data_IF_637105071979
#
_entry.id   IF_637105071979
#
_cell.length_a   1.000
_cell.length_b   1.000
_cell.length_c   1.000
_cell.angle_alpha   90.00
_cell.angle_beta   90.00
_cell.angle_gamma   90.00
#
_symmetry.space_group_name_H-M   'P 1'
#
loop_
_entity.id
_entity.type
_entity.pdbx_description
1 polymer ?
#
# COMPACT_ATOMS: atom_id res chain seq x y z
N UNK A 1 25.59 -36.66 -18.83
CA UNK A 1 26.36 -35.98 -19.84
C UNK A 1 26.98 -36.33 -21.00
N UNK A 2 26.34 -35.97 -22.24
CA UNK A 2 26.62 -36.46 -23.72
C UNK A 2 27.82 -35.56 -24.06
N UNK A 3 29.31 -36.37 -24.16
CA UNK A 3 30.19 -35.27 -24.96
C UNK A 3 29.31 -34.86 -27.09
N UNK A 4 29.56 -33.46 -27.19
CA UNK A 4 29.14 -33.32 -28.55
C UNK A 4 30.23 -32.57 -29.44
N UNK A 5 30.25 -33.10 -30.82
CA UNK A 5 31.33 -32.26 -31.06
C UNK A 5 30.44 -30.58 -31.78
N UNK A 6 32.01 -30.24 -31.73
CA UNK A 6 31.36 -28.59 -32.18
C UNK A 6 31.52 -28.16 -33.23
N UNK A 7 30.17 -28.75 -33.77
CA UNK A 7 30.00 -28.03 -35.54
C UNK A 7 30.79 -26.77 -35.74
N UNK A 8 31.85 -26.92 -36.98
CA UNK A 8 32.23 -25.18 -37.10
C UNK A 8 31.67 -24.91 -38.25
N UNK A 9 30.31 -24.23 -37.76
CA UNK A 9 29.88 -22.94 -38.54
C UNK A 9 29.74 -21.64 -37.69
N UNK A 10 31.24 -20.80 -37.59
CA UNK A 10 31.30 -19.84 -36.76
C UNK A 10 30.73 -18.39 -37.55
N UNK A 11 30.06 -17.85 -36.59
CA UNK A 11 30.38 -15.96 -37.16
C UNK A 11 31.09 -15.33 -35.44
N UNK A 12 31.95 -15.32 -35.92
CA UNK A 12 32.96 -14.90 -34.95
C UNK A 12 32.14 -13.82 -33.41
N UNK A 13 32.48 -14.04 -31.95
CA UNK A 13 32.48 -13.22 -31.06
C UNK A 13 32.29 -11.71 -31.44
N UNK A 14 33.31 -11.30 -32.09
CA UNK A 14 33.54 -10.52 -32.39
C UNK A 14 32.53 -9.42 -33.73
N UNK A 15 31.10 -10.59 -34.18
CA UNK A 15 30.26 -10.16 -34.91
C UNK A 15 29.20 -9.64 -34.13
N UNK A 16 29.25 -9.65 -32.53
CA UNK A 16 28.42 -9.70 -31.40
C UNK A 16 27.90 -8.25 -31.18
N UNK A 17 27.63 -7.41 -31.21
CA UNK A 17 27.30 -5.89 -30.78
C UNK A 17 26.68 -6.51 -29.66
N UNK A 18 26.64 -6.60 -28.59
CA UNK A 18 26.11 -6.31 -27.11
C UNK A 18 25.37 -4.93 -27.40
N UNK A 19 25.57 -4.06 -27.85
CA UNK A 19 24.64 -2.67 -28.09
C UNK A 19 23.50 -2.74 -29.02
N UNK A 20 23.62 -3.55 -29.74
CA UNK A 20 21.89 -3.57 -30.46
C UNK A 20 21.09 -4.76 -29.72
N UNK A 21 20.38 -4.33 -29.35
CA UNK A 21 18.80 -4.53 -29.06
C UNK A 21 18.10 -5.98 -29.48
N UNK A 22 18.74 -6.09 -31.16
CA UNK A 22 17.67 -7.19 -31.79
C UNK A 22 18.61 -8.78 -31.27
N UNK A 23 19.92 -8.69 -31.07
CA UNK A 23 20.26 -9.76 -30.21
C UNK A 23 19.56 -10.70 -28.89
N UNK A 24 19.63 -9.74 -28.02
CA UNK A 24 19.15 -9.85 -26.79
C UNK A 24 17.40 -10.38 -26.59
N UNK A 25 16.44 -9.84 -27.89
CA UNK A 25 15.16 -10.28 -27.98
C UNK A 25 14.96 -11.62 -29.00
N UNK A 26 15.79 -12.39 -29.05
CA UNK A 26 15.83 -13.99 -29.73
C UNK A 26 15.59 -14.95 -28.66
N UNK A 27 14.48 -15.89 -28.64
CA UNK A 27 14.62 -16.92 -27.93
C UNK A 27 15.24 -18.00 -27.69
N UNK A 28 16.37 -17.85 -28.92
CA UNK A 28 17.18 -18.95 -29.08
C UNK A 28 18.64 -18.83 -28.43
N UNK A 29 19.38 -19.78 -27.80
CA UNK A 29 20.45 -19.19 -26.76
C UNK A 29 21.74 -18.95 -27.59
N UNK A 30 22.37 -17.97 -27.59
CA UNK A 30 23.52 -17.59 -28.52
C UNK A 30 24.62 -18.41 -27.69
N UNK A 31 25.17 -18.81 -29.19
CA UNK A 31 25.93 -19.94 -28.54
C UNK A 31 27.49 -19.45 -28.61
N UNK A 32 27.94 -19.93 -27.52
CA UNK A 32 29.35 -18.82 -27.43
C UNK A 32 30.24 -20.34 -27.05
N UNK A 33 31.65 -20.20 -27.97
CA UNK A 33 32.58 -21.58 -28.35
C UNK A 33 33.88 -20.66 -28.37
N UNK A 34 34.80 -21.69 -27.84
CA UNK A 34 36.27 -21.65 -28.33
C UNK A 34 37.13 -22.48 -28.58
N UNK A 35 37.84 -21.78 -29.74
CA UNK A 35 38.34 -23.31 -30.36
C UNK A 35 40.14 -23.60 -30.01
N UNK A 36 40.31 -22.50 -28.79
CA UNK A 36 41.36 -22.76 -28.61
C UNK A 36 41.75 -22.42 -26.73
N UNK A 37 42.50 -23.11 -25.79
CA UNK A 37 42.92 -22.53 -24.84
C UNK A 37 43.71 -21.31 -24.48
N UNK A 38 42.44 -20.20 -23.75
CA UNK A 38 43.93 -19.03 -22.88
C UNK A 38 44.60 -19.35 -22.46
N UNK A 39 45.45 -20.63 -21.37
CA UNK A 39 46.55 -20.53 -20.92
C UNK A 39 47.76 -21.36 -21.90
N UNK A 40 47.03 -22.09 -22.54
CA UNK A 40 48.45 -23.04 -23.26
C UNK A 40 48.20 -22.87 -25.02
N UNK A 41 47.16 -22.45 -25.30
CA UNK A 41 46.96 -21.93 -27.14
C UNK A 41 46.52 -23.38 -27.50
N UNK A 42 46.33 -24.59 -26.97
CA UNK A 42 46.20 -25.90 -28.24
C UNK A 42 44.63 -25.86 -27.70
N UNK A 43 44.23 -26.92 -29.13
CA UNK A 43 43.20 -26.90 -29.79
C UNK A 43 42.03 -27.21 -28.70
N UNK A 44 40.85 -26.70 -29.15
CA UNK A 44 39.38 -27.27 -28.11
C UNK A 44 38.72 -27.89 -29.23
N UNK A 45 38.45 -29.22 -28.81
CA UNK A 45 37.32 -30.05 -30.10
C UNK A 45 36.60 -30.88 -29.65
N UNK A 46 36.73 -30.89 -28.21
CA UNK A 46 35.40 -31.66 -27.28
C UNK A 46 35.13 -30.72 -25.75
N UNK A 47 33.91 -29.82 -25.72
CA UNK A 47 33.18 -29.75 -24.46
C UNK A 47 32.00 -29.78 -23.98
N UNK A 48 31.15 -29.34 -23.21
CA UNK A 48 30.20 -30.06 -22.29
C UNK A 48 29.26 -28.49 -22.44
N UNK A 49 27.87 -28.56 -22.92
CA UNK A 49 27.17 -28.08 -22.99
C UNK A 49 26.47 -27.95 -21.58
N UNK A 50 26.20 -25.55 -21.32
CA UNK A 50 25.48 -25.82 -20.12
C UNK A 50 24.96 -24.62 -21.06
N UNK A 51 23.19 -24.76 -20.78
CA UNK A 51 22.98 -23.27 -21.05
C UNK A 51 22.34 -22.42 -19.75
N UNK A 52 23.24 -21.58 -19.62
CA UNK A 52 22.35 -20.53 -18.51
C UNK A 52 21.61 -19.22 -19.18
N UNK A 53 20.32 -18.98 -18.68
CA UNK A 53 19.91 -17.91 -19.28
C UNK A 53 20.24 -16.98 -18.59
N UNK A 54 20.17 -15.82 -19.14
CA UNK A 54 21.13 -14.69 -18.20
C UNK A 54 19.78 -13.58 -18.71
N UNK A 55 18.93 -12.87 -17.92
CA UNK A 55 18.11 -11.94 -17.46
C UNK A 55 19.16 -10.94 -16.77
N UNK A 56 18.68 -9.84 -18.32
CA UNK A 56 19.35 -8.20 -18.51
C UNK A 56 18.37 -7.24 -18.47
N UNK A 57 18.63 -5.95 -18.12
CA UNK A 57 17.80 -5.00 -18.64
C UNK A 57 18.26 -4.16 -19.93
N UNK A 58 17.33 -4.07 -21.11
CA UNK A 58 17.89 -3.47 -22.01
C UNK A 58 17.77 -2.21 -22.09
N UNK A 59 18.97 -1.32 -23.03
CA UNK A 59 19.05 0.02 -22.46
C UNK A 59 17.28 0.84 -23.34
N UNK A 60 16.59 1.57 -22.98
CA UNK A 60 15.53 2.02 -23.36
C UNK A 60 15.48 2.52 -25.37
N UNK A 61 14.73 2.12 -25.96
CA UNK A 61 15.15 2.38 -27.13
C UNK A 61 14.03 3.95 -27.24
N UNK A 62 14.41 4.96 -27.88
CA UNK A 62 13.99 6.18 -28.17
C UNK A 62 13.74 6.21 -29.22
N UNK A 63 12.16 6.17 -28.71
CA UNK A 63 10.91 6.37 -29.79
C UNK A 63 10.78 7.51 -30.28
N UNK A 64 10.72 8.06 -31.76
CA UNK A 64 10.35 9.30 -32.13
C UNK A 64 9.11 9.18 -32.67
N UNK A 65 7.96 9.94 -32.16
CA UNK A 65 7.13 10.17 -33.00
C UNK A 65 6.81 11.29 -33.63
N UNK A 66 6.25 11.89 -34.85
CA UNK A 66 5.72 12.62 -35.78
C UNK A 66 4.22 12.73 -35.31
N UNK A 67 3.62 13.57 -34.93
CA UNK A 67 2.11 13.62 -35.13
C UNK A 67 1.80 14.76 -36.35
N UNK A 68 0.99 14.70 -36.76
CA UNK A 68 -0.10 15.35 -37.76
C UNK A 68 -1.32 16.17 -37.46
N UNK A 69 -1.34 17.14 -37.50
CA UNK A 69 -2.46 17.91 -37.53
C UNK A 69 -3.43 18.44 -38.91
N UNK A 70 -4.82 18.16 -38.61
CA UNK A 70 -5.33 18.37 -40.17
C UNK A 70 -6.35 19.68 -39.51
N UNK A 71 -6.48 20.21 -40.65
CA UNK A 71 -7.85 20.53 -40.38
C UNK A 71 -8.92 20.19 -41.32
N UNK A 72 -10.24 20.21 -41.43
CA UNK A 72 -11.14 19.34 -42.10
C UNK A 72 -11.94 20.48 -42.83
N UNK A 73 -11.33 20.82 -44.29
CA UNK A 73 -11.77 21.59 -45.33
C UNK A 73 -13.46 21.54 -45.67
N UNK A 74 -14.08 20.93 -44.59
CA UNK A 74 -15.66 21.31 -45.28
C UNK A 74 -16.27 21.91 -43.29
N UNK A 75 -15.71 21.26 -42.24
CA UNK A 75 -16.26 22.15 -41.30
C UNK A 75 -15.20 22.85 -40.56
N UNK A 76 -13.81 22.91 -40.89
CA UNK A 76 -13.09 24.14 -39.88
C UNK A 76 -12.66 23.29 -38.61
N UNK A 77 -12.59 22.22 -38.33
CA UNK A 77 -12.86 21.11 -37.50
C UNK A 77 -11.26 21.21 -37.53
N UNK A 78 -10.50 21.24 -36.50
CA UNK A 78 -8.67 20.61 -36.11
C UNK A 78 -8.69 18.97 -35.70
N UNK A 79 -8.63 18.71 -36.58
CA UNK A 79 -8.56 17.09 -36.48
C UNK A 79 -7.25 16.73 -36.04
N UNK A 80 -6.63 15.71 -34.76
CA UNK A 80 -5.42 15.45 -34.46
C UNK A 80 -4.95 13.71 -34.26
N UNK A 81 -4.21 13.63 -35.51
CA UNK A 81 -3.33 12.17 -35.33
C UNK A 81 -3.56 11.85 -33.89
N UNK A 82 -4.34 10.77 -33.99
CA UNK A 82 -4.52 9.90 -32.29
C UNK A 82 -4.05 8.56 -32.75
N UNK A 83 -3.18 7.73 -31.87
CA UNK A 83 -2.55 6.45 -31.94
C UNK A 83 -2.70 5.86 -30.79
N UNK A 84 -3.43 5.00 -30.39
CA UNK A 84 -3.30 3.80 -29.12
C UNK A 84 -1.97 3.90 -28.57
N UNK A 85 -1.90 4.21 -27.41
CA UNK A 85 -0.95 3.98 -26.67
C UNK A 85 0.31 4.78 -26.30
N UNK A 86 -0.10 5.98 -27.23
CA UNK A 86 0.55 7.41 -27.25
C UNK A 86 -0.09 7.88 -26.23
N UNK A 87 0.45 8.86 -25.31
CA UNK A 87 0.09 9.84 -24.37
C UNK A 87 -0.82 11.12 -25.50
N UNK A 88 -1.90 11.57 -25.26
CA UNK A 88 -2.69 12.46 -25.49
C UNK A 88 -1.99 13.94 -25.63
N UNK A 89 -1.63 14.04 -24.19
CA UNK A 89 -0.53 15.74 -23.89
C UNK A 89 0.62 14.83 -23.50
N UNK A 90 1.91 15.80 -23.40
CA UNK A 90 3.08 15.67 -23.29
C UNK A 90 3.72 14.75 -24.24
N UNK A 91 5.30 15.03 -23.60
CA UNK A 91 6.32 14.40 -24.24
C UNK A 91 6.94 12.94 -23.82
N UNK A 92 6.36 12.19 -22.86
CA UNK A 92 6.65 11.76 -22.06
C UNK A 92 5.43 10.36 -21.71
N UNK A 93 5.65 8.93 -22.24
CA UNK A 93 4.84 7.92 -22.72
C UNK A 93 4.53 7.27 -21.56
N UNK A 94 3.75 6.40 -21.55
CA UNK A 94 2.68 5.39 -20.72
C UNK A 94 3.90 4.84 -19.26
N UNK A 95 4.75 4.10 -19.68
CA UNK A 95 6.15 3.69 -18.62
C UNK A 95 6.86 4.59 -17.83
N UNK A 96 7.08 5.78 -18.50
CA UNK A 96 7.90 7.10 -17.80
C UNK A 96 7.35 7.47 -16.72
N UNK A 97 5.43 7.92 -16.96
CA UNK A 97 4.29 8.26 -16.08
C UNK A 97 4.14 6.82 -14.88
N UNK A 98 4.29 6.03 -15.45
CA UNK A 98 3.99 5.12 -14.09
C UNK A 98 5.21 4.62 -13.08
N UNK A 99 6.09 4.59 -14.05
CA UNK A 99 7.64 4.49 -13.22
C UNK A 99 7.73 5.92 -12.09
N UNK A 100 7.33 7.11 -12.70
CA UNK A 100 7.07 8.23 -11.74
C UNK A 100 6.43 8.39 -10.60
N UNK A 101 4.75 7.00 -10.63
CA UNK A 101 4.34 7.74 -9.36
C UNK A 101 4.27 6.46 -8.84
N UNK A 102 5.08 4.90 -9.46
CA UNK A 102 5.71 4.13 -8.67
C UNK A 102 6.80 3.98 -7.55
N UNK A 103 8.01 5.47 -8.30
CA UNK A 103 9.19 5.48 -7.47
C UNK A 103 8.87 6.55 -6.40
N UNK A 104 7.71 7.25 -6.54
CA UNK A 104 7.47 8.36 -5.79
C UNK A 104 6.82 7.51 -4.41
N UNK A 105 5.52 6.58 -5.05
CA UNK A 105 4.33 6.34 -3.96
C UNK A 105 4.77 4.66 -3.15
N UNK A 106 4.99 3.84 -3.60
CA UNK A 106 5.57 2.51 -3.15
C UNK A 106 7.23 2.74 -2.95
N UNK A 107 8.24 3.14 -3.78
CA UNK A 107 9.53 3.36 -3.19
C UNK A 107 10.34 4.55 -2.24
N UNK A 108 9.25 5.60 -2.56
CA UNK A 108 9.54 6.97 -1.30
C UNK A 108 10.35 7.59 -1.98
N UNK A 109 10.78 7.74 -3.49
CA UNK A 109 12.12 8.59 -3.99
C UNK A 109 11.40 9.84 -3.37
N UNK A 110 12.24 10.74 -3.43
CA UNK A 110 11.88 12.05 -3.64
C UNK A 110 12.56 12.58 -5.42
N UNK A 111 11.22 13.25 -5.40
CA UNK A 111 11.34 14.00 -6.35
C UNK A 111 12.44 14.38 -7.27
N UNK A 112 13.33 14.99 -6.76
CA UNK A 112 15.18 14.85 -7.46
C UNK A 112 15.48 14.30 -7.69
N UNK A 113 15.50 12.86 -7.19
CA UNK A 113 16.13 11.41 -7.19
C UNK A 113 15.47 10.74 -8.10
N UNK A 114 13.99 11.13 -8.30
CA UNK A 114 13.69 10.17 -9.66
C UNK A 114 14.17 10.83 -11.05
N UNK A 115 14.02 12.33 -11.20
CA UNK A 115 14.40 13.25 -11.76
C UNK A 115 16.22 12.63 -12.44
N UNK A 116 16.66 12.33 -11.23
CA UNK A 116 18.17 11.72 -11.69
C UNK A 116 18.43 10.24 -12.18
N UNK A 117 17.82 9.93 -11.66
CA UNK A 117 17.26 8.09 -11.98
C UNK A 117 16.82 7.87 -13.61
N UNK A 118 15.96 8.73 -14.16
CA UNK A 118 15.68 8.95 -15.35
C UNK A 118 16.23 9.29 -16.22
N UNK A 119 17.45 10.15 -15.65
CA UNK A 119 18.39 10.91 -16.94
C UNK A 119 19.70 9.76 -16.77
N UNK A 120 20.11 8.87 -15.36
CA UNK A 120 20.87 8.41 -15.48
C UNK A 120 20.78 6.75 -16.37
N UNK A 121 19.45 6.33 -16.38
CA UNK A 121 18.79 4.84 -16.16
C UNK A 121 18.22 4.80 -18.30
N UNK A 122 17.87 6.39 -17.96
CA UNK A 122 17.15 6.40 -19.46
C UNK A 122 17.47 7.85 -20.33
N UNK A 123 18.76 8.25 -20.07
CA UNK A 123 18.74 9.43 -21.39
C UNK A 123 17.84 10.56 -20.93
N UNK A 124 16.93 10.42 -19.88
CA UNK A 124 16.04 11.13 -20.32
C UNK A 124 15.52 12.73 -18.91
N UNK A 125 16.14 13.78 -19.63
CA UNK A 125 16.20 15.02 -18.90
C UNK A 125 14.87 15.85 -18.60
N UNK A 126 14.27 15.28 -17.27
CA UNK A 126 13.45 16.18 -16.51
C UNK A 126 13.52 16.64 -15.03
N UNK A 127 13.09 17.92 -14.75
CA UNK A 127 13.00 18.29 -13.54
C UNK A 127 12.19 17.44 -12.61
N UNK A 128 12.54 17.85 -11.41
CA UNK A 128 11.68 17.52 -10.02
C UNK A 128 10.37 18.05 -10.19
N UNK A 129 10.04 19.18 -10.41
CA UNK A 129 8.86 19.52 -11.00
C UNK A 129 7.92 19.03 -12.39
N UNK A 130 8.89 18.84 -12.97
CA UNK A 130 8.30 17.76 -14.29
C UNK A 130 7.96 16.38 -13.33
N UNK A 131 8.83 15.90 -12.96
CA UNK A 131 7.99 14.23 -12.53
C UNK A 131 6.60 14.73 -11.15
N UNK A 132 6.72 15.77 -10.46
CA UNK A 132 5.61 16.01 -10.03
C UNK A 132 4.14 16.25 -10.74
N UNK A 133 4.60 16.80 -11.59
CA UNK A 133 3.38 17.41 -12.84
C UNK A 133 2.72 16.06 -13.69
N UNK A 134 4.01 14.64 -13.76
CA UNK A 134 3.46 13.94 -14.29
C UNK A 134 2.67 13.09 -13.40
N UNK A 135 2.90 13.03 -11.70
CA UNK A 135 2.15 12.61 -11.03
C UNK A 135 0.82 13.11 -10.84
N UNK A 136 0.65 14.25 -11.32
CA UNK A 136 -0.50 15.01 -10.91
C UNK A 136 -1.44 15.00 -11.99
N UNK A 137 -1.27 14.63 -13.67
CA UNK A 137 -1.58 13.93 -14.57
C UNK A 137 -2.62 12.47 -13.92
N UNK A 138 -1.43 11.86 -13.69
CA UNK A 138 -1.47 10.35 -13.19
C UNK A 138 -3.09 10.62 -12.49
N UNK A 139 -3.21 11.36 -11.35
CA UNK A 139 -3.76 11.61 -10.67
C UNK A 139 -5.10 11.37 -11.10
N UNK A 140 -5.18 12.61 -11.96
CA UNK A 140 -6.39 12.75 -12.20
C UNK A 140 -7.11 11.96 -13.15
N UNK A 141 -6.64 11.12 -13.80
CA UNK A 141 -7.24 10.10 -14.13
C UNK A 141 -7.33 8.72 -13.75
N UNK A 142 -6.55 8.64 -12.26
CA UNK A 142 -6.81 7.69 -11.28
C UNK A 142 -8.26 8.52 -10.64
N UNK A 143 -8.61 8.72 -10.45
CA UNK A 143 -9.31 10.20 -9.48
C UNK A 143 -10.78 8.98 -9.32
N UNK A 144 -10.94 8.86 -10.34
CA UNK A 144 -12.56 8.34 -10.36
C UNK A 144 -12.14 6.51 -9.79
N UNK A 145 -11.04 5.98 -10.04
CA UNK A 145 -10.97 4.43 -9.61
C UNK A 145 -11.08 5.19 -7.84
N UNK A 146 -9.95 5.91 -7.72
CA UNK A 146 -9.92 6.27 -5.99
C UNK A 146 -11.84 6.39 -5.28
N UNK A 147 -12.24 7.21 -6.19
CA UNK A 147 -13.64 7.20 -5.52
C UNK A 147 -14.50 6.07 -5.18
N UNK A 148 -14.49 5.08 -6.36
CA UNK A 148 -15.15 3.41 -6.20
C UNK A 148 -14.61 2.96 -5.81
N UNK A 149 -13.48 3.11 -4.73
CA UNK A 149 -12.71 2.93 -3.47
C UNK A 149 -13.28 2.98 -2.54
N UNK A 150 -13.76 4.39 -2.34
CA UNK A 150 -14.38 5.33 -1.36
C UNK A 150 -15.91 4.48 -0.95
N UNK A 151 -16.79 4.04 -2.37
CA UNK A 151 -18.15 3.65 -2.30
C UNK A 151 -17.97 1.88 -2.02
N UNK A 152 -16.94 1.38 -2.67
CA UNK A 152 -16.76 -0.21 -1.66
C UNK A 152 -16.20 0.19 -0.27
N UNK A 153 -15.90 0.83 0.36
CA UNK A 153 -15.19 0.84 1.86
C UNK A 153 -16.50 1.27 2.49
N UNK A 154 -17.52 2.35 2.09
CA UNK A 154 -19.22 2.69 2.44
C UNK A 154 -19.98 1.33 2.68
N UNK A 155 -19.79 0.73 1.80
CA UNK A 155 -20.54 -0.89 1.92
C UNK A 155 -19.98 -1.95 2.71
N UNK A 156 -18.71 -1.62 3.18
CA UNK A 156 -18.22 -2.51 4.11
C UNK A 156 -19.30 -3.39 4.97
N UNK A 157 -18.89 -4.57 5.31
CA UNK A 157 -19.34 -5.55 6.62
C UNK A 157 -18.62 -4.99 7.71
N UNK A 158 -17.13 -5.33 7.96
CA UNK A 158 -16.22 -5.34 8.43
C UNK A 158 -15.41 -3.75 8.12
N UNK A 159 -14.82 -2.86 8.82
CA UNK A 159 -14.30 -1.92 8.10
C UNK A 159 -12.55 -1.87 9.23
N UNK A 160 -11.86 -1.57 9.10
CA UNK A 160 -10.77 -1.24 10.26
C UNK A 160 -10.22 -0.16 9.80
N UNK A 161 -10.10 0.59 10.79
CA UNK A 161 -9.90 2.15 10.94
C UNK A 161 -9.10 2.97 11.96
N UNK A 162 -8.22 3.73 11.34
CA UNK A 162 -6.72 4.36 12.12
C UNK A 162 -6.57 5.59 11.85
N UNK A 163 -5.76 6.64 11.77
CA UNK A 163 -5.22 7.41 11.48
C UNK A 163 -4.32 8.18 12.39
N UNK A 164 -3.12 8.56 11.69
CA UNK A 164 -1.66 8.95 12.56
C UNK A 164 -1.48 10.58 12.10
N UNK A 165 -1.02 11.62 12.40
CA UNK A 165 -0.58 12.77 12.26
C UNK A 165 0.13 13.30 11.09
N UNK A 166 0.04 14.40 10.48
CA UNK A 166 0.83 14.50 9.13
C UNK A 166 1.06 16.34 9.34
N UNK A 167 2.41 16.65 9.27
CA UNK A 167 2.19 18.33 8.79
C UNK A 167 2.39 18.74 7.03
N UNK A 168 1.39 19.68 7.04
CA UNK A 168 0.85 19.99 5.61
C UNK A 168 1.22 21.54 5.71
N UNK A 169 2.11 22.00 5.30
CA UNK A 169 2.26 23.60 5.05
C UNK A 169 2.85 23.89 6.24
N UNK A 170 3.54 23.44 7.13
CA UNK A 170 3.78 23.46 8.51
C UNK A 170 2.68 23.24 9.77
N UNK A 171 1.34 23.09 9.13
CA UNK A 171 0.07 23.06 10.20
C UNK A 171 -0.26 21.43 9.88
N UNK A 172 -1.08 20.77 11.20
CA UNK A 172 -1.11 19.62 11.48
C UNK A 172 -2.57 19.35 10.87
N UNK A 173 -2.53 18.33 10.06
CA UNK A 173 -3.15 17.62 9.69
C UNK A 173 -3.02 16.21 9.29
N UNK A 174 -4.57 14.98 9.28
CA UNK A 174 -4.24 13.78 9.54
C UNK A 174 -4.68 12.66 8.60
N UNK A 175 -3.68 11.48 8.37
CA UNK A 175 -4.10 10.71 7.20
C UNK A 175 -4.97 9.54 8.16
N UNK A 176 -6.08 9.75 7.55
CA UNK A 176 -6.97 8.35 7.91
C UNK A 176 -6.81 7.31 6.89
N UNK A 177 -7.04 5.81 7.22
CA UNK A 177 -7.04 4.77 6.62
C UNK A 177 -7.86 3.97 6.91
N UNK A 178 -8.77 3.25 5.81
CA UNK A 178 -9.84 2.95 6.08
C UNK A 178 -9.48 1.44 5.45
N UNK A 179 -9.50 0.34 5.93
CA UNK A 179 -9.65 -1.14 5.19
C UNK A 179 -9.87 -2.23 5.76
N UNK A 180 -10.87 -3.25 4.52
CA UNK A 180 -11.34 -4.37 4.90
C UNK A 180 -10.62 -5.49 4.53
N UNK A 181 -9.16 -5.27 4.49
CA UNK A 181 -7.68 -6.77 3.91
C UNK A 181 -8.00 -7.03 2.92
N UNK A 182 -9.00 -6.52 1.77
CA UNK A 182 -8.99 -6.62 0.40
C UNK A 182 -8.81 -5.44 -0.26
N UNK A 183 -9.76 -4.15 0.40
CA UNK A 183 -9.49 -2.88 -0.08
C UNK A 183 -9.23 -1.96 1.07
N UNK A 184 -8.50 -0.94 0.71
CA UNK A 184 -7.77 0.32 1.69
C UNK A 184 -7.84 1.43 0.83
N UNK A 185 -8.56 2.30 1.37
CA UNK A 185 -8.44 3.67 1.54
C UNK A 185 -8.13 4.53 2.08
N UNK A 186 -7.34 5.85 1.84
CA UNK A 186 -6.63 6.89 2.65
C UNK A 186 -7.23 8.20 2.46
N UNK A 187 -7.29 9.02 3.50
CA UNK A 187 -7.88 10.34 3.26
C UNK A 187 -7.16 11.65 4.20
N UNK A 188 -6.77 12.36 2.93
CA UNK A 188 -6.49 13.47 4.26
C UNK A 188 -7.04 14.52 4.85
N UNK A 189 -7.15 14.86 6.01
CA UNK A 189 -8.29 15.89 6.37
C UNK A 189 -7.31 16.19 7.42
N UNK A 190 -8.22 18.05 7.79
CA UNK A 190 -7.38 18.87 8.60
C UNK A 190 -7.80 18.36 10.61
N UNK A 191 -8.62 17.23 10.16
CA UNK A 191 -9.44 16.81 11.12
C UNK A 191 -9.51 15.63 11.66
N UNK A 192 -9.53 15.49 12.86
CA UNK A 192 -9.05 13.89 13.73
C UNK A 192 -11.09 13.68 13.98
N UNK A 193 -11.85 14.37 13.93
CA UNK A 193 -13.45 14.58 14.34
C UNK A 193 -14.14 13.26 13.28
N UNK A 194 -15.07 13.10 14.47
CA UNK A 194 -16.07 12.35 13.96
C UNK A 194 -16.52 12.43 12.26
N UNK A 195 -16.87 14.18 12.03
CA UNK A 195 -17.31 14.53 10.92
C UNK A 195 -16.24 14.03 9.82
N UNK A 196 -14.86 14.00 9.84
CA UNK A 196 -14.32 13.11 8.83
C UNK A 196 -14.85 11.48 8.66
N UNK A 197 -15.36 10.58 9.57
CA UNK A 197 -15.88 9.51 9.48
C UNK A 197 -17.36 9.61 8.58
N UNK A 198 -18.01 10.99 9.40
CA UNK A 198 -19.17 11.16 8.29
C UNK A 198 -19.12 11.56 6.59
N UNK A 199 -17.93 12.64 6.39
CA UNK A 199 -17.33 12.44 5.26
C UNK A 199 -17.31 11.73 4.39
N UNK A 200 -16.51 10.46 4.76
CA UNK A 200 -15.73 9.38 4.33
C UNK A 200 -16.69 8.31 4.07
N UNK A 201 -17.82 7.97 5.40
CA UNK A 201 -18.43 6.75 5.27
C UNK A 201 -19.83 7.20 5.02
N UNK A 202 -20.23 8.24 5.16
CA UNK A 202 -21.34 8.75 4.85
C UNK A 202 -22.17 8.34 6.34
N UNK A 203 -23.34 9.33 6.35
CA UNK A 203 -24.18 8.91 7.49
C UNK A 203 -24.90 8.01 7.91
N UNK A 204 -24.67 7.04 7.49
CA UNK A 204 -25.49 5.64 7.55
C UNK A 204 -24.30 4.21 7.35
N UNK A 205 -23.21 4.59 8.29
CA UNK A 205 -22.48 2.97 7.80
C UNK A 205 -23.13 1.91 8.74
N UNK A 206 -23.58 0.68 7.91
CA UNK A 206 -24.20 -0.65 8.39
C UNK A 206 -23.57 -1.39 9.27
N UNK A 207 -21.78 -1.30 8.54
CA UNK A 207 -21.06 -2.42 9.20
C UNK A 207 -20.43 -2.29 10.26
N UNK A 208 -19.34 -2.91 10.60
CA UNK A 208 -18.92 -3.04 12.40
C UNK A 208 -17.49 -2.34 11.93
N UNK A 209 -16.91 -1.39 12.73
CA UNK A 209 -15.99 -0.34 12.42
C UNK A 209 -14.77 -0.84 14.01
N UNK A 210 -13.45 -1.61 13.30
CA UNK A 210 -12.51 -1.87 14.48
C UNK A 210 -11.59 -1.17 14.25
N UNK A 211 -11.41 -0.37 15.92
CA UNK A 211 -10.91 1.10 15.37
C UNK A 211 -9.85 0.94 17.14
N UNK A 212 -9.15 2.40 16.96
CA UNK A 212 -8.72 1.99 18.41
C UNK A 212 -9.42 3.08 19.67
N UNK A 213 -9.34 3.85 20.03
CA UNK A 213 -9.83 3.78 21.33
C UNK A 213 -10.59 5.55 21.34
N UNK A 214 -9.98 6.39 19.89
CA UNK A 214 -10.37 7.57 19.92
C UNK A 214 -11.87 7.99 19.76
N UNK A 215 -12.39 8.98 20.33
CA UNK A 215 -13.50 9.95 20.53
C UNK A 215 -14.42 9.79 19.37
N UNK A 216 -13.67 10.34 18.33
CA UNK A 216 -14.32 10.33 17.06
C UNK A 216 -15.64 8.83 16.37
N UNK A 217 -14.84 7.57 16.98
CA UNK A 217 -15.08 6.44 16.42
C UNK A 217 -16.62 6.47 17.17
N UNK A 218 -17.17 6.44 18.63
CA UNK A 218 -18.06 6.25 19.55
C UNK A 218 -18.88 7.61 19.04
N UNK A 219 -18.67 8.75 18.50
CA UNK A 219 -19.47 9.73 18.38
C UNK A 219 -20.46 9.67 17.00
N UNK A 220 -19.08 8.93 15.60
CA UNK A 220 -20.37 8.63 14.77
C UNK A 220 -20.96 7.68 14.96
N UNK A 221 -20.33 6.15 15.33
CA UNK A 221 -20.95 5.49 15.07
C UNK A 221 -21.23 4.31 16.29
N UNK A 222 -22.19 3.39 16.20
CA UNK A 222 -22.16 2.25 17.99
C UNK A 222 -21.71 0.98 17.56
N UNK A 223 -22.12 0.52 16.41
CA UNK A 223 -21.21 -1.21 15.95
C UNK A 223 -19.89 -0.67 16.26
N UNK A 224 -19.10 -0.75 16.89
CA UNK A 224 -17.11 -0.77 17.33
C UNK A 224 -16.94 -1.93 17.89
N UNK A 225 -15.86 -2.52 17.17
CA UNK A 225 -15.01 -3.47 17.78
C UNK A 225 -13.54 -2.31 18.23
N UNK A 226 -13.35 -2.04 19.95
CA UNK A 226 -11.85 -1.37 20.01
C UNK A 226 -10.86 -2.90 20.18
N UNK A 227 -9.76 -2.03 19.70
CA UNK A 227 -8.65 -3.07 19.82
C UNK A 227 -7.90 -3.41 21.23
N UNK A 228 -8.56 -4.59 21.38
CA UNK A 228 -7.82 -4.94 22.98
C UNK A 228 -6.13 -4.93 23.01
N UNK A 229 -5.75 -4.98 21.85
CA UNK A 229 -3.93 -4.66 21.89
C UNK A 229 -3.75 -2.93 22.66
N UNK A 230 -4.29 -2.36 22.40
CA UNK A 230 -4.15 -0.88 22.83
C UNK A 230 -4.89 -0.36 24.38
N UNK A 231 -5.66 -1.57 24.81
CA UNK A 231 -6.34 -1.62 26.08
C UNK A 231 -4.72 -2.51 26.74
N UNK A 232 -4.70 -3.83 26.65
CA UNK A 232 -3.32 -4.45 26.90
C UNK A 232 -1.85 -3.67 26.83
N UNK A 233 -1.56 -2.96 26.01
CA UNK A 233 -0.12 -2.01 25.47
C UNK A 233 0.00 -1.09 27.00
N UNK A 234 -1.01 -0.52 27.76
CA UNK A 234 -1.19 0.49 28.50
C UNK A 234 0.17 -0.27 30.14
N UNK A 235 0.73 -1.38 29.93
CA UNK A 235 1.48 -2.14 30.37
C UNK A 235 3.18 -1.55 30.30
N UNK A 236 3.34 -0.72 28.92
CA UNK A 236 4.36 -0.25 28.96
C UNK A 236 4.66 0.84 29.39
N UNK A 237 3.69 1.30 29.93
CA UNK A 237 3.39 2.65 30.94
C UNK A 237 3.41 2.81 32.52
N UNK A 238 3.09 1.43 32.92
CA UNK A 238 2.91 0.72 34.45
C UNK A 238 4.22 1.06 34.68
N UNK A 239 4.38 1.62 35.87
CA UNK A 239 4.98 0.83 37.39
C UNK A 239 5.36 -0.57 37.52
N UNK A 240 6.31 -1.09 37.69
CA UNK A 240 7.01 -2.10 37.60
C UNK A 240 6.39 -2.81 38.92
N UNK A 241 6.74 -1.77 40.12
CA UNK A 241 5.70 -1.96 41.60
C UNK A 241 5.04 -1.91 41.99
N UNK A 242 4.14 -1.39 40.41
CA UNK A 242 2.23 -1.17 40.86
C UNK A 242 1.44 -2.61 40.90
N UNK A 243 1.37 -3.44 42.47
CA UNK A 243 0.51 -4.71 42.15
C UNK A 243 -0.64 -4.55 41.73
N UNK A 244 -1.48 -3.24 42.11
CA UNK A 244 -2.89 -2.81 41.50
C UNK A 244 -3.15 -3.43 40.43
N UNK A 245 -1.88 -2.04 39.47
CA UNK A 245 -2.65 -2.55 38.41
C UNK A 245 -2.17 -3.56 37.38
N UNK A 246 -1.50 -4.09 37.90
CA UNK A 246 -0.80 -5.33 37.37
C UNK A 246 -2.09 -6.62 37.56
N UNK A 247 -2.44 -6.39 38.62
CA UNK A 247 -3.66 -7.18 39.06
C UNK A 247 -4.92 -7.47 38.04
N UNK A 248 -5.24 -5.85 37.87
CA UNK A 248 -6.34 -5.74 37.20
C UNK A 248 -6.00 -6.31 35.78
N UNK A 249 -4.37 -5.77 34.90
CA UNK A 249 -4.74 -6.21 33.75
C UNK A 249 -4.15 -7.11 33.64
N UNK A 250 -3.80 -8.44 34.35
CA UNK A 250 -3.28 -9.98 34.36
C UNK A 250 -4.49 -10.45 34.30
N UNK A 251 -6.19 -10.04 35.03
CA UNK A 251 -7.29 -10.19 34.87
C UNK A 251 -7.76 -9.81 33.84
N UNK A 252 -7.80 -8.97 32.63
CA UNK A 252 -7.93 -8.49 31.61
C UNK A 252 -7.52 -9.38 30.35
N UNK A 253 -5.76 -9.55 30.55
CA UNK A 253 -5.60 -10.58 29.64
C UNK A 253 -6.31 -12.17 29.82
N UNK A 254 -6.23 -12.51 30.80
CA UNK A 254 -7.10 -13.67 30.95
C UNK A 254 -8.04 -13.63 30.64
N UNK A 255 -8.78 -12.75 30.55
CA UNK A 255 -10.19 -12.93 29.65
C UNK A 255 -10.30 -12.47 28.32
N UNK A 256 -9.22 -12.18 27.90
CA UNK A 256 -8.83 -12.12 26.61
C UNK A 256 -8.91 -13.07 26.17
N UNK A 257 -7.20 -13.90 26.79
CA UNK A 257 -7.08 -15.26 26.37
C UNK A 257 -8.34 -16.33 26.43
N UNK A 258 -8.72 -16.63 27.16
CA UNK A 258 -10.16 -16.97 27.45
C UNK A 258 -11.12 -16.94 26.54
N UNK A 259 -11.71 -15.69 25.97
CA UNK A 259 -12.41 -15.60 24.47
C UNK A 259 -11.76 -16.04 23.48
N UNK A 260 -10.01 -15.83 23.65
CA UNK A 260 -9.56 -16.42 21.95
C UNK A 260 -9.66 -17.83 21.67
N UNK A 261 -9.02 -18.87 23.26
CA UNK A 261 -9.37 -19.73 23.56
C UNK A 261 -10.72 -20.40 23.03
N UNK A 262 -11.73 -20.09 23.73
CA UNK A 262 -13.54 -19.73 22.56
C UNK A 262 -13.47 -20.04 21.76
N UNK A 263 -13.30 -19.17 20.94
CA UNK A 263 -13.12 -18.70 19.58
C UNK A 263 -12.62 -20.06 18.74
N UNK A 264 -11.91 -20.59 18.78
CA UNK A 264 -11.08 -21.73 18.89
C UNK A 264 -11.86 -22.96 18.61
N UNK A 265 -13.04 -23.14 19.50
CA UNK A 265 -13.39 -24.69 19.38
C UNK A 265 -15.02 -24.41 18.25
N UNK A 266 -14.92 -23.05 17.71
CA UNK A 266 -15.86 -23.45 16.97
C UNK A 266 -17.29 -23.18 17.13
N UNK A 267 -17.50 -22.22 18.19
CA UNK A 267 -18.89 -21.88 19.22
C UNK A 267 -19.66 -21.55 17.94
N UNK A 268 -21.03 -22.66 18.79
CA UNK A 268 -22.37 -21.42 17.98
C UNK A 268 -22.78 -20.32 18.21
N UNK A 269 -23.51 -20.05 17.84
CA UNK A 269 -24.10 -18.69 18.10
C UNK A 269 -24.62 -18.08 19.40
N UNK A 270 -25.50 -19.22 19.62
CA UNK A 270 -25.82 -19.14 21.41
C UNK A 270 -24.90 -19.23 22.05
N UNK A 271 -24.15 -19.69 21.86
CA UNK A 271 -22.95 -19.96 23.19
C UNK A 271 -21.64 -19.19 22.91
N UNK A 272 -21.79 -18.00 21.73
CA UNK A 272 -21.32 -16.84 21.74
C UNK A 272 -21.96 -15.72 22.62
N UNK A 273 -23.41 -15.76 22.34
CA UNK A 273 -24.26 -14.64 23.02
C UNK A 273 -23.71 -14.96 24.48
N UNK A 274 -23.99 -16.14 25.33
CA UNK A 274 -23.88 -16.93 26.74
C UNK A 274 -22.55 -16.14 26.97
N UNK A 275 -21.31 -16.36 26.37
CA UNK A 275 -19.82 -16.09 26.35
C UNK A 275 -19.56 -14.53 26.16
N UNK A 276 -20.38 -13.52 25.68
CA UNK A 276 -20.08 -12.34 25.41
C UNK A 276 -21.00 -11.92 26.79
N UNK A 277 -21.86 -12.36 27.12
CA UNK A 277 -22.89 -11.43 28.39
C UNK A 277 -22.21 -11.82 29.39
N UNK A 278 -21.61 -13.35 29.56
CA UNK A 278 -20.74 -13.08 31.15
C UNK A 278 -19.76 -12.33 31.15
N UNK A 279 -18.92 -12.39 29.71
CA UNK A 279 -17.94 -11.86 29.81
C UNK A 279 -17.96 -10.26 29.98
N UNK A 280 -19.07 -9.16 29.48
CA UNK A 280 -19.32 -8.12 29.40
C UNK A 280 -19.87 -7.82 31.08
N UNK A 281 -20.52 -8.69 31.84
CA UNK A 281 -20.51 -8.43 33.12
C UNK A 281 -19.38 -8.47 33.65
N UNK A 282 -18.18 -9.46 33.89
CA UNK A 282 -17.66 -9.50 34.20
C UNK A 282 -16.59 -8.26 34.05
N UNK A 283 -16.28 -7.62 32.68
CA UNK A 283 -15.64 -6.13 32.52
C UNK A 283 -16.62 -5.20 32.98
N UNK A 284 -18.06 -4.95 33.06
CA UNK A 284 -18.55 -3.84 34.32
C UNK A 284 -17.92 -4.16 35.46
N UNK A 285 -17.75 -5.55 35.75
CA UNK A 285 -17.82 -5.43 37.30
C UNK A 285 -15.84 -4.90 37.55
N UNK A 286 -15.14 -5.28 37.23
CA UNK A 286 -13.77 -4.55 36.79
C UNK A 286 -13.68 -3.20 36.76
N UNK A 287 -14.66 -2.56 36.10
CA UNK A 287 -14.35 -1.26 35.62
C UNK A 287 -15.37 -0.30 37.14
N UNK A 288 -15.69 -0.72 37.85
CA UNK A 288 -15.87 -0.32 38.94
C UNK A 288 -15.05 -0.88 40.34
N UNK A 289 -14.43 -1.30 40.10
CA UNK A 289 -13.45 -1.85 41.25
C UNK A 289 -12.87 -0.52 41.99
N UNK A 290 -12.98 0.03 43.05
CA UNK A 290 -11.66 1.08 43.73
C UNK A 290 -10.15 0.83 43.98
N UNK A 291 -9.66 1.82 43.13
CA UNK A 291 -8.48 1.62 43.08
C UNK A 291 -7.56 2.51 43.99
N UNK A 292 -6.13 2.35 44.13
CA UNK A 292 -5.58 3.82 44.89
C UNK A 292 -4.51 4.06 44.05
N UNK A 293 -4.05 3.42 43.04
CA UNK A 293 -3.57 3.91 41.86
C UNK A 293 -3.57 4.55 40.91
N UNK A 294 -2.86 5.37 40.39
CA UNK A 294 -3.49 6.40 39.37
C UNK A 294 -2.67 5.41 38.01
N UNK A 295 -2.26 4.71 38.10
CA UNK A 295 -1.74 3.36 36.95
C UNK A 295 -3.03 2.60 36.99
N UNK A 296 -4.02 2.31 38.06
CA UNK A 296 -4.82 1.30 38.03
C UNK A 296 -6.19 1.73 37.70
N UNK A 297 -6.23 3.18 37.66
CA UNK A 297 -7.18 4.27 37.25
C UNK A 297 -7.29 4.83 35.87
N UNK A 298 -5.91 4.64 35.21
CA UNK A 298 -5.74 4.99 33.96
C UNK A 298 -6.29 3.59 33.17
N UNK A 299 -6.18 2.71 33.41
CA UNK A 299 -6.67 1.26 33.02
C UNK A 299 -7.84 1.34 32.98
N UNK A 300 -8.40 1.55 34.30
CA UNK A 300 -10.07 1.28 34.71
C UNK A 300 -10.73 2.20 33.69
N UNK A 301 -10.43 3.69 33.63
CA UNK A 301 -10.50 4.70 32.73
C UNK A 301 -11.09 4.54 31.26
N UNK A 302 -9.93 3.47 31.22
CA UNK A 302 -9.98 2.88 29.60
C UNK A 302 -10.77 1.93 29.21
N UNK A 303 -10.88 1.10 30.14
CA UNK A 303 -11.80 -0.32 30.36
C UNK A 303 -13.24 0.56 30.25
N UNK A 304 -13.52 1.48 31.11
CA UNK A 304 -15.05 2.09 31.08
C UNK A 304 -15.40 2.84 29.76
N UNK A 305 -14.83 3.70 29.74
CA UNK A 305 -15.01 4.43 28.43
C UNK A 305 -15.37 3.58 26.97
N UNK A 306 -15.05 2.39 26.89
CA UNK A 306 -15.34 1.35 26.12
C UNK A 306 -16.27 -0.10 26.46
N UNK A 307 -16.51 -0.09 27.51
CA UNK A 307 -17.82 -0.59 27.55
C UNK A 307 -18.90 -0.89 26.47
N UNK A 308 -19.46 -1.77 26.19
CA UNK A 308 -20.31 -2.21 24.68
C UNK A 308 -19.40 -2.10 23.45
N UNK A 309 -18.38 -1.93 23.28
CA UNK A 309 -17.67 -2.15 22.08
C UNK A 309 -16.36 -2.84 22.61
N UNK A 310 -15.67 -3.73 23.16
CA UNK A 310 -14.28 -4.58 23.53
C UNK A 310 -15.11 -5.55 23.00
N UNK A 311 -16.23 -6.44 23.46
CA UNK A 311 -16.64 -7.90 22.88
C UNK A 311 -17.60 -8.42 21.22
N UNK A 312 -17.35 -7.27 20.83
CA UNK A 312 -18.02 -7.27 19.08
C UNK A 312 -17.51 -8.58 18.54
N UNK A 313 -16.58 -8.60 18.61
CA UNK A 313 -15.75 -9.80 18.25
C UNK A 313 -16.01 -11.24 18.26
N UNK A 314 -16.73 -11.18 19.74
CA UNK A 314 -16.82 -12.63 20.42
C UNK A 314 -18.43 -12.91 19.46
N UNK A 315 -19.43 -12.29 18.92
CA UNK A 315 -20.74 -12.39 18.32
C UNK A 315 -20.67 -12.06 16.74
N UNK A 316 -19.54 -11.72 16.37
CA UNK A 316 -19.13 -11.32 15.13
C UNK A 316 -17.77 -12.38 14.43
N UNK A 317 -17.92 -13.29 13.69
CA UNK A 317 -17.19 -14.17 13.43
C UNK A 317 -15.93 -13.25 12.51
N UNK A 318 -16.42 -11.91 11.50
CA UNK A 318 -15.15 -11.71 10.59
C UNK A 318 -14.60 -10.38 11.57
N UNK A 319 -15.15 -10.08 12.84
CA UNK A 319 -14.66 -9.24 13.23
C UNK A 319 -13.96 -9.36 13.91
N UNK A 320 -12.22 -9.00 13.74
CA UNK A 320 -11.01 -9.30 14.53
C UNK A 320 -11.06 -8.54 16.16
N UNK A 321 -10.19 -8.76 17.27
CA UNK A 321 -10.45 -8.49 18.31
C UNK A 321 -9.18 -7.10 18.18
N UNK A 322 -8.36 -7.11 17.75
CA UNK A 322 -7.28 -5.98 17.29
C UNK A 322 -7.11 -5.23 15.55
N UNK A 323 -7.07 -4.03 15.75
CA UNK A 323 -6.84 -3.26 15.14
C UNK A 323 -5.38 -3.38 14.13
N UNK A 324 -4.78 -4.73 14.22
CA UNK A 324 -3.12 -4.81 13.66
C UNK A 324 -3.56 -4.70 11.76
N UNK A 325 -4.64 -5.02 11.64
CA UNK A 325 -4.52 -4.59 10.12
C UNK A 325 -4.46 -3.10 9.38
N UNK A 326 -5.35 -2.17 10.01
CA UNK A 326 -5.02 -0.87 10.38
C UNK A 326 -3.72 0.30 10.31
N UNK A 327 -2.81 -0.48 11.55
CA UNK A 327 -1.52 -0.01 11.88
C UNK A 327 -0.56 -0.68 11.07
N UNK A 328 -0.91 -1.86 10.83
CA UNK A 328 0.51 -2.13 9.50
C UNK A 328 0.14 -1.76 8.52
N UNK A 329 -0.87 -1.02 7.73
CA UNK A 329 -0.77 -0.47 6.43
C UNK A 329 -0.45 0.84 6.46
N UNK A 330 -0.83 1.50 7.64
CA UNK A 330 0.01 2.97 8.15
C UNK A 330 1.64 2.78 8.16
N UNK A 331 1.88 2.14 8.55
CA UNK A 331 3.50 1.82 8.32
C UNK A 331 4.18 2.67 7.27
N UNK A 332 3.52 2.04 5.93
CA UNK A 332 3.84 2.54 4.61
C UNK A 332 3.94 4.00 4.48
N UNK A 333 2.94 4.99 4.56
CA UNK A 333 2.69 6.07 4.83
C UNK A 333 3.58 6.45 6.07
N UNK A 334 3.99 6.17 7.17
CA UNK A 334 4.57 6.13 8.37
C UNK A 334 6.32 6.81 7.87
N UNK A 335 6.77 5.27 7.28
CA UNK A 335 8.15 5.74 6.62
C UNK A 335 8.09 6.91 5.27
N UNK A 336 7.19 6.54 4.79
CA UNK A 336 7.82 8.11 3.52
C UNK A 336 7.19 9.59 4.47
N UNK A 337 6.74 9.46 4.80
CA UNK A 337 6.56 10.55 6.13
C UNK A 337 7.94 11.06 6.68
N UNK A 338 8.46 9.99 7.29
CA UNK A 338 9.86 10.08 7.82
C UNK A 338 10.86 10.94 6.87
N UNK A 339 10.56 10.52 5.75
CA UNK A 339 11.12 10.84 4.37
C UNK A 339 11.37 12.19 4.54
N UNK A 340 10.24 12.41 3.80
CA UNK A 340 9.57 13.64 3.18
C UNK A 340 8.90 15.01 4.14
N UNK A 341 8.85 14.27 5.49
CA UNK A 341 8.59 15.59 6.77
C UNK A 341 7.33 15.87 6.55
N UNK A 342 6.92 16.64 5.80
CA UNK A 342 5.68 17.67 5.16
C UNK A 342 5.29 17.38 4.35
N UNK A 343 3.90 17.54 3.91
CA UNK A 343 3.36 18.26 2.51
C UNK A 343 3.44 19.72 2.41
N UNK A 344 3.11 19.94 1.37
CA UNK A 344 3.82 22.12 1.10
C UNK A 344 2.05 22.51 0.72
N UNK A 345 1.16 21.22 0.74
CA UNK A 345 -0.09 22.24 0.20
C UNK A 345 -1.28 21.10 -0.28
N UNK A 346 -2.73 21.31 -0.32
CA UNK A 346 -3.73 20.34 -0.48
C UNK A 346 -3.35 19.47 -2.22
N UNK A 347 -2.74 19.90 -3.11
CA UNK A 347 -2.50 19.06 -4.17
C UNK A 347 -1.80 18.21 -3.69
N UNK A 348 -0.79 17.95 -2.36
CA UNK A 348 0.28 17.02 -2.46
C UNK A 348 -0.32 16.23 -1.60
N UNK A 349 -1.43 16.32 -0.56
CA UNK A 349 -2.41 15.58 0.03
C UNK A 349 -3.27 15.04 -0.77
N UNK A 350 -3.79 15.64 -1.67
CA UNK A 350 -4.47 15.03 -2.86
C UNK A 350 -3.92 13.65 -3.50
N UNK A 351 -2.58 13.98 -3.90
CA UNK A 351 -1.48 13.14 -4.83
C UNK A 351 -1.73 12.22 -3.54
N UNK A 352 -1.07 12.10 -2.36
CA UNK A 352 -0.73 10.98 -1.48
C UNK A 352 -2.02 10.09 -1.07
N UNK A 353 -2.86 10.78 -1.21
CA UNK A 353 -4.64 10.07 -0.31
C UNK A 353 -4.98 8.87 -1.87
N UNK A 354 -4.25 9.68 -2.99
CA UNK A 354 -5.19 8.72 -4.34
C UNK A 354 -4.24 7.59 -4.55
N UNK A 355 -3.08 7.83 -4.36
CA UNK A 355 -1.97 6.70 -5.23
C UNK A 355 -1.71 5.65 -3.91
N UNK A 356 -1.72 6.18 -2.32
CA UNK A 356 -1.94 5.35 -1.46
C UNK A 356 -2.93 4.14 -1.72
N UNK A 357 -3.85 4.69 -1.86
CA UNK A 357 -5.49 4.30 -1.56
C UNK A 357 -5.36 2.73 -3.43
N UNK A 358 -4.51 3.35 -4.27
CA UNK A 358 -4.97 2.40 -5.31
C UNK A 358 -3.28 1.57 -5.38
N UNK A 359 -2.43 1.71 -5.09
CA UNK A 359 -1.36 1.10 -4.90
C UNK A 359 -1.72 -0.18 -3.89
N UNK A 360 -1.79 0.39 -2.59
CA UNK A 360 -2.39 -0.80 -1.71
C UNK A 360 -3.59 -1.76 -1.83
N UNK A 361 -4.41 -1.26 -2.67
CA UNK A 361 -5.26 -1.59 -3.24
C UNK A 361 -5.06 -3.09 -3.84
N UNK A 362 -4.42 -2.52 -4.84
CA UNK A 362 -3.73 -3.76 -5.91
C UNK A 362 -3.34 -4.52 -5.37
N UNK A 363 -2.24 -4.15 -4.67
CA UNK A 363 -1.72 -5.04 -3.92
C UNK A 363 -1.76 -6.23 -3.39
N UNK A 364 -3.26 -5.72 -2.21
CA UNK A 364 -4.21 -7.42 -1.83
C UNK A 364 -5.03 -7.85 -2.48
N UNK A 365 -5.21 -7.24 -3.55
CA UNK A 365 -5.95 -8.03 -4.83
C UNK A 365 -4.78 -8.89 -5.47
N UNK A 366 -3.57 -9.00 -4.91
CA UNK A 366 -2.40 -9.74 -5.83
C UNK A 366 -2.15 -9.17 -7.21
N UNK A 367 -2.99 -8.11 -7.68
CA UNK A 367 -2.22 -7.17 -9.18
C UNK A 367 -0.79 -6.73 -9.00
N UNK A 368 0.11 -6.33 -9.97
CA UNK A 368 1.17 -5.98 -10.03
C UNK A 368 1.05 -4.47 -10.11
N UNK A 369 1.64 -3.53 -8.70
CA UNK A 369 0.96 -2.26 -9.13
C UNK A 369 1.68 -1.27 -10.51
N UNK A 370 2.82 -1.62 -10.87
CA UNK A 370 3.27 -1.06 -12.41
C UNK A 370 2.43 -1.55 -13.14
N UNK A 371 2.00 -2.69 -13.64
CA UNK A 371 1.08 -2.84 -14.29
C UNK A 371 0.02 -1.91 -14.60
N UNK A 372 -0.60 -2.01 -13.14
CA UNK A 372 -2.12 -1.00 -13.39
C UNK A 372 -1.90 0.12 -13.56
N UNK A 373 -0.32 0.84 -13.08
CA UNK A 373 -0.24 2.45 -12.99
C UNK A 373 -0.10 2.35 -14.88
N UNK A 374 0.78 1.64 -15.50
CA UNK A 374 0.36 1.42 -17.09
C UNK A 374 -0.96 2.12 -17.84
N UNK A 375 -1.36 0.71 -17.32
CA UNK A 375 -3.07 1.20 -17.80
C UNK A 375 -4.17 1.88 -17.57
N UNK A 376 -3.36 2.80 -16.29
CA UNK A 376 -3.84 4.36 -15.86
C UNK A 376 -3.23 5.09 -17.33
N UNK A 377 -1.74 4.83 -17.34
CA UNK A 377 -1.35 5.68 -18.23
C UNK A 377 -1.38 5.86 -19.50
N UNK A 378 -1.93 5.03 -19.98
CA UNK A 378 -2.65 4.73 -21.25
C UNK A 378 -3.78 5.93 -21.70
N UNK A 379 -4.57 6.06 -20.58
CA UNK A 379 -5.67 6.72 -20.57
C UNK A 379 -5.02 8.21 -19.98
N UNK A 380 -3.79 9.11 -19.91
CA UNK A 380 -3.94 10.09 -19.77
C UNK A 380 -2.93 10.90 -21.15
#
# INVERSE_FOLDING_TARGET
MEKICVETVTKAEEEFDYDRISLLLSDQPIKITQSKCDNCGSSLEDGFKIAVGVKDVPDPPIVRHSRYYYECENCDEEVIAEKKGLPSKGRYGANLLAQAVLFRYEYRIPYRKISNLFEQLYGCSISGAGVLRLCERMATTARSEYEDIQKQIQAADVLFADETPHLVDGSKSWLWVFTTGNRTFYAFRDSRGSEVLEEVLGDAFSGVIVCDGHRSYPAYHSWLQRCWTHLLRGTDDLSDDDTEAWSIYNRLFEIFEGLKSFLRTDPTPVQRIVVQTNAREELERLARTEVQSGDADDVLTMLENGIGHWLTFVVHPDVEPTNNRAEAILREPIAMRRIIRTLQNQKGMRLHETFFTLLKTWKHQGNNPYTELQRLARNV
#
